data_IF_746224011078
#
_entry.id   IF_746224011078
#
_cell.length_a   1.000
_cell.length_b   1.000
_cell.length_c   1.000
_cell.angle_alpha   90.00
_cell.angle_beta   90.00
_cell.angle_gamma   90.00
#
_symmetry.space_group_name_H-M   'P 1'
#
loop_
_entity.id
_entity.type
_entity.pdbx_description
1 polymer ?
#
# COMPACT_ATOMS: atom_id res chain seq x y z
N UNK A 1 -21.87 4.02 0.31
CA UNK A 1 -21.27 5.02 0.00
C UNK A 1 -21.63 6.38 0.72
N UNK A 2 -22.91 6.47 1.53
CA UNK A 2 -23.67 7.68 2.58
C UNK A 2 -22.82 7.44 3.67
N UNK A 3 -22.40 6.62 4.74
CA UNK A 3 -21.44 5.96 5.38
C UNK A 3 -20.29 6.49 5.94
N UNK A 4 -19.46 6.34 4.21
CA UNK A 4 -18.30 7.30 3.82
C UNK A 4 -18.15 8.65 4.35
N UNK A 5 -19.04 9.57 3.93
CA UNK A 5 -19.22 10.59 4.02
C UNK A 5 -18.62 11.62 5.21
N UNK A 6 -19.36 10.70 6.52
CA UNK A 6 -19.37 11.19 7.61
C UNK A 6 -17.96 10.73 8.67
N UNK A 7 -16.96 10.45 8.01
CA UNK A 7 -15.76 10.00 8.78
C UNK A 7 -14.72 10.82 8.08
N UNK A 8 -15.07 10.80 6.59
CA UNK A 8 -13.95 11.84 5.97
C UNK A 8 -14.40 13.01 5.85
N UNK A 9 -14.10 13.74 6.39
CA UNK A 9 -14.02 15.55 6.81
C UNK A 9 -12.94 15.98 5.12
N UNK A 10 -13.77 16.63 4.38
CA UNK A 10 -12.97 17.15 3.01
C UNK A 10 -13.58 16.18 1.62
N UNK A 11 -14.90 16.27 1.02
CA UNK A 11 -15.27 16.23 -0.01
C UNK A 11 -13.63 15.93 -1.06
N UNK A 12 -12.92 16.36 -1.24
CA UNK A 12 -11.45 16.17 -2.18
C UNK A 12 -11.24 14.83 -2.04
N UNK A 13 -11.29 14.67 -0.58
CA UNK A 13 -10.65 12.84 -0.59
C UNK A 13 -11.19 11.77 -1.25
N UNK A 14 -12.49 12.06 -1.21
CA UNK A 14 -13.76 11.36 -1.35
C UNK A 14 -13.70 11.02 -2.50
N UNK A 15 -13.62 12.36 -3.53
CA UNK A 15 -13.66 12.03 -4.89
C UNK A 15 -12.34 11.23 -5.59
N UNK A 16 -11.48 11.51 -4.82
CA UNK A 16 -9.89 11.25 -5.29
C UNK A 16 -10.04 9.53 -5.12
N UNK A 17 -10.98 9.04 -3.67
CA UNK A 17 -10.87 7.83 -3.73
C UNK A 17 -12.05 7.52 -4.55
N UNK A 18 -12.56 7.54 -5.07
CA UNK A 18 -13.64 7.23 -6.26
C UNK A 18 -13.45 6.74 -7.17
N UNK A 19 -12.27 7.94 -7.90
CA UNK A 19 -11.75 7.84 -9.04
C UNK A 19 -10.91 6.57 -8.93
N UNK A 20 -9.77 6.19 -7.59
CA UNK A 20 -9.02 5.58 -8.15
C UNK A 20 -9.59 4.08 -7.69
N UNK A 21 -10.53 3.87 -7.22
CA UNK A 21 -11.56 2.76 -7.09
C UNK A 21 -12.05 2.43 -8.49
N UNK A 22 -12.64 3.94 -9.37
CA UNK A 22 -12.99 3.09 -10.51
C UNK A 22 -12.22 3.09 -11.42
N UNK A 23 -11.11 3.32 -11.63
CA UNK A 23 -9.93 3.36 -12.53
C UNK A 23 -9.50 1.73 -12.27
N UNK A 24 -8.95 1.11 -10.99
CA UNK A 24 -9.05 -0.01 -10.61
C UNK A 24 -9.71 -0.94 -11.26
N UNK A 25 -11.62 -0.84 -11.14
CA UNK A 25 -12.33 -1.50 -12.02
C UNK A 25 -12.32 -1.49 -13.47
N UNK A 26 -12.22 -0.52 -14.08
CA UNK A 26 -12.08 -0.29 -15.20
C UNK A 26 -10.96 -1.40 -15.80
N UNK A 27 -9.77 -1.11 -14.99
CA UNK A 27 -8.38 -1.55 -15.95
C UNK A 27 -8.51 -3.07 -16.15
N UNK A 28 -8.91 -3.53 -14.83
CA UNK A 28 -8.51 -5.18 -14.19
C UNK A 28 -9.43 -6.25 -15.34
N UNK A 29 -10.54 -6.12 -15.30
CA UNK A 29 -10.73 -7.18 -16.56
C UNK A 29 -9.94 -7.63 -17.65
N UNK A 30 -8.77 -6.52 -18.58
CA UNK A 30 -8.15 -6.15 -19.62
C UNK A 30 -7.14 -6.81 -19.32
N UNK A 31 -6.17 -7.03 -17.67
CA UNK A 31 -4.90 -7.05 -18.10
C UNK A 31 -4.41 -7.99 -16.74
N UNK A 32 -4.28 -9.32 -16.91
CA UNK A 32 -3.78 -9.87 -16.34
C UNK A 32 -2.62 -9.98 -15.57
N UNK A 33 -2.16 -9.45 -16.50
CA UNK A 33 -0.27 -9.07 -15.60
C UNK A 33 -0.53 -7.93 -14.70
N UNK A 34 -1.60 -7.36 -14.49
CA UNK A 34 -1.67 -6.05 -13.29
C UNK A 34 -2.19 -6.01 -12.48
N UNK A 35 -2.65 -7.61 -12.20
CA UNK A 35 -3.22 -7.98 -10.47
C UNK A 35 -2.64 -7.94 -9.36
N UNK A 36 -1.42 -7.70 -9.36
CA UNK A 36 -0.65 -7.38 -8.17
C UNK A 36 -0.84 -5.67 -8.16
N UNK A 37 -0.52 -5.09 -9.00
CA UNK A 37 0.44 -4.20 -8.88
C UNK A 37 -1.13 -2.75 -9.20
N UNK A 38 -2.27 -2.87 -9.66
CA UNK A 38 -3.31 -1.75 -9.33
C UNK A 38 -4.01 -2.13 -8.20
N UNK A 39 -4.23 -3.24 -7.23
CA UNK A 39 -4.84 -3.44 -6.41
C UNK A 39 -3.84 -2.84 -5.15
N UNK A 40 -2.15 -3.29 -5.12
CA UNK A 40 -1.43 -2.76 -3.89
C UNK A 40 -0.87 -1.35 -4.33
N UNK A 41 -0.97 -0.64 -5.67
CA UNK A 41 -0.76 0.87 -5.83
C UNK A 41 -2.19 1.16 -5.23
N UNK A 42 -3.47 0.60 -5.09
CA UNK A 42 -4.66 1.57 -4.56
C UNK A 42 -4.56 1.22 -2.75
N UNK A 43 -4.28 0.28 -2.65
CA UNK A 43 -4.06 -0.13 -1.12
C UNK A 43 -3.13 1.00 -0.37
N UNK A 44 -2.37 0.84 -1.01
CA UNK A 44 -1.08 2.14 -0.19
C UNK A 44 -1.05 3.52 -0.37
N UNK A 45 -1.67 3.85 -1.74
CA UNK A 45 -2.28 5.03 -1.91
C UNK A 45 -3.28 5.21 -0.96
N UNK A 46 -4.38 5.07 -0.93
CA UNK A 46 -5.76 5.06 -0.45
C UNK A 46 -4.76 5.17 1.17
N UNK A 47 -4.51 4.00 1.64
CA UNK A 47 -3.60 3.73 2.80
C UNK A 47 -3.26 4.87 3.97
N UNK A 48 -2.25 5.48 2.71
CA UNK A 48 -1.55 6.68 2.70
C UNK A 48 -2.30 7.92 3.32
N UNK A 49 -3.40 8.13 2.52
CA UNK A 49 -4.43 9.47 3.04
C UNK A 49 -5.39 8.70 4.32
N UNK A 50 -5.64 7.68 4.27
CA UNK A 50 -6.40 7.45 6.23
C UNK A 50 -5.22 7.61 7.10
N UNK A 51 -4.46 7.00 6.97
CA UNK A 51 -3.23 7.66 7.93
C UNK A 51 -2.98 8.58 8.24
N UNK A 52 -2.62 9.57 7.11
CA UNK A 52 -2.69 10.57 7.32
C UNK A 52 -3.31 11.41 7.70
N UNK A 53 -4.70 11.52 7.86
CA UNK A 53 -5.46 11.63 8.47
C UNK A 53 -6.30 11.14 10.12
N UNK A 54 -5.48 9.97 10.58
CA UNK A 54 -5.51 9.55 11.82
C UNK A 54 -5.27 7.90 11.69
N UNK A 55 -4.58 7.64 13.02
CA UNK A 55 -4.19 6.86 13.33
C UNK A 55 -4.77 5.90 14.22
N UNK A 56 -6.12 6.12 13.99
CA UNK A 56 -6.48 4.66 14.25
C UNK A 56 -7.01 3.45 13.32
N UNK A 57 -6.34 2.09 13.60
CA UNK A 57 -6.20 1.14 13.37
C UNK A 57 -8.03 0.53 12.79
N UNK A 58 -8.82 0.67 14.37
CA UNK A 58 -10.00 0.41 13.61
C UNK A 58 -10.87 0.96 12.44
N UNK A 59 -10.34 2.53 12.49
CA UNK A 59 -11.41 3.53 11.67
C UNK A 59 -10.04 3.16 10.28
N UNK A 60 -9.28 2.78 10.07
CA UNK A 60 -8.27 2.22 9.04
C UNK A 60 -9.03 1.24 8.14
N UNK A 61 -8.82 -0.36 9.32
CA UNK A 61 -9.69 -1.43 8.69
C UNK A 61 -10.77 -1.17 8.65
N UNK A 62 -12.08 -0.62 8.73
CA UNK A 62 -13.47 0.04 8.34
C UNK A 62 -13.38 0.27 6.76
N UNK A 63 -12.27 1.06 6.73
CA UNK A 63 -12.50 2.43 5.69
C UNK A 63 -12.42 1.34 4.72
N UNK A 64 -10.99 0.86 4.61
CA UNK A 64 -10.42 -0.38 4.22
C UNK A 64 -11.10 -1.35 3.59
N UNK A 65 -11.67 -2.61 4.30
CA UNK A 65 -12.66 -3.33 3.89
C UNK A 65 -14.10 -2.47 3.19
N UNK A 66 -14.73 -1.82 3.77
CA UNK A 66 -15.58 -1.01 2.41
C UNK A 66 -15.16 -0.64 1.52
N UNK A 67 -14.05 -0.05 1.45
CA UNK A 67 -13.88 0.03 -0.26
C UNK A 67 -13.58 -1.23 -0.64
N UNK A 68 -12.88 -2.02 -0.45
CA UNK A 68 -12.67 -3.19 -0.77
C UNK A 68 -14.12 -4.31 -1.25
N UNK A 69 -14.83 -4.04 -0.61
CA UNK A 69 -16.02 -5.31 -0.54
C UNK A 69 -17.32 -3.97 -1.63
N UNK A 70 -17.06 -2.94 -1.99
CA UNK A 70 -17.49 -2.07 -2.90
C UNK A 70 -16.90 -1.86 -4.03
N UNK A 71 -15.60 -2.39 -4.56
CA UNK A 71 -14.97 -3.03 -5.60
C UNK A 71 -15.21 -3.94 -5.65
N UNK A 72 -15.49 -5.02 -5.18
CA UNK A 72 -15.89 -6.60 -5.67
C UNK A 72 -16.94 -7.16 -5.66
N UNK A 73 -18.28 -6.24 -4.84
CA UNK A 73 -19.76 -6.38 -4.70
C UNK A 73 -20.35 -6.26 -6.52
N UNK A 74 -19.59 -5.70 -6.98
CA UNK A 74 -20.50 -5.42 -8.48
C UNK A 74 -19.83 -6.46 -10.02
N UNK A 75 -19.42 -7.30 -9.82
CA UNK A 75 -18.89 -8.56 -10.62
C UNK A 75 -19.07 -10.16 -10.20
N UNK A 76 -19.04 -11.18 -10.98
CA UNK A 76 -19.27 -12.31 -10.36
C UNK A 76 -17.80 -12.57 -10.33
N UNK A 77 -17.02 -11.93 -10.55
CA UNK A 77 -15.44 -11.91 -10.72
C UNK A 77 -14.80 -10.84 -10.04
N UNK A 78 -13.54 -11.50 -8.77
CA UNK A 78 -13.08 -11.16 -8.01
C UNK A 78 -12.41 -9.74 -8.32
N UNK A 79 -12.40 -8.43 -7.89
CA UNK A 79 -11.34 -7.57 -8.46
C UNK A 79 -10.06 -7.18 -7.47
N UNK A 80 -10.15 -7.22 -6.44
CA UNK A 80 -9.19 -6.96 -4.98
C UNK A 80 -9.28 -8.21 -4.32
N UNK A 81 -8.60 -8.63 -4.13
CA UNK A 81 -8.45 -9.77 -2.92
C UNK A 81 -8.99 -9.04 -1.28
N UNK A 82 -10.20 -9.51 -0.87
CA UNK A 82 -10.40 -9.17 0.33
C UNK A 82 -9.52 -8.84 1.65
N UNK A 83 -9.37 -7.30 2.51
CA UNK A 83 -8.65 -7.68 3.31
C UNK A 83 -8.82 -8.69 4.37
N UNK A 84 -8.15 -9.06 4.75
CA UNK A 84 -8.19 -10.07 5.82
C UNK A 84 -7.69 -10.15 7.31
N UNK A 85 -6.70 -8.89 7.23
CA UNK A 85 -5.70 -8.57 8.25
C UNK A 85 -6.04 -7.18 8.73
N UNK A 86 -5.71 -6.89 9.60
CA UNK A 86 -5.46 -5.66 10.64
C UNK A 86 -3.99 -4.86 10.32
N UNK A 87 -3.74 -3.67 9.75
CA UNK A 87 -2.42 -2.94 10.22
C UNK A 87 -2.38 -2.22 11.31
N UNK A 88 -0.82 -1.81 11.98
CA UNK A 88 -1.28 -0.33 12.14
C UNK A 88 -0.05 -0.07 11.70
N UNK A 89 -0.52 1.90 12.23
CA UNK A 89 0.11 2.64 11.10
C UNK A 89 1.43 2.65 10.94
N UNK A 90 2.35 2.31 11.90
CA UNK A 90 3.72 2.14 11.54
C UNK A 90 4.57 0.77 10.76
N UNK A 91 3.52 -0.19 10.91
CA UNK A 91 3.71 -1.39 10.08
C UNK A 91 3.11 -1.27 8.58
N UNK A 92 1.94 -0.25 8.48
CA UNK A 92 1.60 0.05 7.38
C UNK A 92 2.41 1.26 6.36
N UNK A 93 3.31 1.72 7.50
CA UNK A 93 4.24 2.68 6.48
C UNK A 93 5.54 2.13 6.10
N UNK A 94 5.97 1.37 7.34
CA UNK A 94 7.11 0.13 6.49
C UNK A 94 7.03 -0.82 5.34
N UNK A 95 5.60 -1.36 5.40
CA UNK A 95 5.36 -2.02 4.11
C UNK A 95 4.91 -1.16 3.01
N UNK A 96 4.99 0.16 3.08
CA UNK A 96 4.72 0.78 1.94
C UNK A 96 5.65 1.47 1.81
N UNK A 97 6.99 1.87 2.14
CA UNK A 97 8.36 2.34 1.67
C UNK A 97 8.93 1.09 1.11
N UNK A 98 8.56 -0.38 1.62
CA UNK A 98 9.01 -1.53 0.84
C UNK A 98 8.59 -1.97 -0.54
N UNK A 99 6.95 -1.62 -0.27
CA UNK A 99 6.30 -1.49 -1.95
C UNK A 99 6.34 -0.24 -3.13
N UNK A 100 7.04 1.02 -2.81
CA UNK A 100 7.27 1.86 -2.93
C UNK A 100 8.46 2.23 -3.53
N UNK A 101 9.57 1.88 -2.96
CA UNK A 101 10.76 1.12 -4.05
C UNK A 101 11.11 -0.44 -4.66
N UNK A 102 9.71 -1.32 -4.25
CA UNK A 102 10.18 -2.38 -5.12
C UNK A 102 9.58 -2.24 -6.50
N UNK A 103 8.58 -1.15 -6.93
CA UNK A 103 8.04 -0.13 -7.96
C UNK A 103 8.97 0.22 -8.63
N UNK A 104 9.63 1.06 -8.07
CA UNK A 104 10.67 2.73 -8.26
C UNK A 104 12.13 2.33 -8.47
N UNK A 105 12.62 0.56 -8.62
CA UNK A 105 13.75 -0.21 -8.52
C UNK A 105 14.73 0.12 -9.65
N UNK A 106 13.47 0.16 -10.85
CA UNK A 106 14.00 0.79 -12.29
C UNK A 106 14.32 1.87 -12.08
N UNK A 107 14.38 3.10 -11.91
CA UNK A 107 14.69 4.35 -11.34
C UNK A 107 15.58 4.49 -11.04
N UNK A 108 15.31 4.07 -9.97
CA UNK A 108 16.43 4.02 -8.64
C UNK A 108 18.03 3.85 -9.34
N UNK A 109 17.71 2.37 -10.19
CA UNK A 109 19.19 1.67 -10.34
C UNK A 109 19.59 3.17 -11.81
N UNK A 110 19.15 3.78 -12.55
CA UNK A 110 19.25 4.64 -13.46
C UNK A 110 19.57 5.77 -12.42
N UNK A 111 18.96 6.18 -11.82
CA UNK A 111 19.68 7.45 -11.13
C UNK A 111 20.77 7.30 -10.78
N UNK A 112 21.07 6.08 -9.88
CA UNK A 112 22.44 5.97 -9.31
C UNK A 112 23.40 5.51 -10.17
N UNK A 113 23.35 4.60 -11.47
CA UNK A 113 24.14 4.29 -12.76
C UNK A 113 25.07 5.13 -13.05
N UNK A 114 24.87 6.77 -12.59
CA UNK A 114 25.27 7.86 -13.55
C UNK A 114 25.94 8.92 -12.23
N UNK A 115 25.53 10.12 -12.81
CA UNK A 115 26.71 11.27 -11.71
C UNK A 115 25.91 11.21 -10.30
N UNK A 116 26.59 10.91 -8.89
CA UNK A 116 26.04 10.43 -8.17
C UNK A 116 25.65 11.94 -7.77
N UNK A 117 24.32 11.66 -7.35
CA UNK A 117 23.82 13.47 -6.78
C UNK A 117 24.31 12.92 -5.36
N UNK A 118 24.67 13.54 -4.73
CA UNK A 118 24.95 13.55 -3.43
C UNK A 118 23.84 14.43 -2.50
N UNK A 119 22.73 14.09 -3.15
CA UNK A 119 21.49 14.51 -2.52
C UNK A 119 21.28 13.63 -1.13
N UNK A 120 21.40 14.74 -0.25
CA UNK A 120 21.28 14.23 1.31
C UNK A 120 19.54 13.68 1.80
N UNK A 121 18.47 13.96 0.98
CA UNK A 121 17.38 13.19 1.08
C UNK A 121 17.32 11.76 0.46
N UNK A 122 17.93 11.96 -0.66
CA UNK A 122 17.33 10.78 -1.41
C UNK A 122 18.48 9.78 -0.80
N UNK A 123 19.79 10.37 -0.24
CA UNK A 123 20.54 8.94 0.98
C UNK A 123 19.89 8.76 1.86
N UNK A 124 19.17 9.58 2.82
CA UNK A 124 18.26 9.07 4.07
C UNK A 124 16.65 8.25 3.44
N UNK A 125 16.43 8.43 2.34
CA UNK A 125 15.49 7.10 1.51
C UNK A 125 16.13 6.03 1.89
N UNK A 126 17.37 5.84 0.85
CA UNK A 126 18.15 4.65 0.67
C UNK A 126 18.12 4.31 1.82
N UNK A 127 18.82 4.70 2.60
CA UNK A 127 19.39 4.19 3.85
C UNK A 127 18.27 3.60 5.04
N UNK A 128 16.87 4.74 4.89
CA UNK A 128 15.72 3.75 5.82
C UNK A 128 15.00 2.85 4.86
N UNK A 129 15.10 2.67 3.83
CA UNK A 129 14.90 1.20 2.76
C UNK A 129 15.32 0.36 3.55
N UNK A 130 17.05 0.69 3.09
CA UNK A 130 17.73 -0.58 3.67
C UNK A 130 17.60 -1.14 5.21
N UNK A 131 17.46 -0.05 5.97
CA UNK A 131 17.22 -0.46 7.35
C UNK A 131 15.74 -1.24 7.15
N UNK A 132 14.66 -0.92 7.00
CA UNK A 132 13.68 -1.58 6.74
C UNK A 132 13.64 -3.10 5.71
N UNK A 133 14.17 -2.70 5.18
CA UNK A 133 14.30 -4.03 4.27
C UNK A 133 14.92 -5.41 5.05
N UNK A 134 15.84 -4.69 5.81
CA UNK A 134 16.79 -6.11 6.78
C UNK A 134 15.70 -6.33 7.92
N UNK A 135 15.06 -5.40 8.16
CA UNK A 135 14.40 -5.63 9.60
C UNK A 135 13.17 -7.01 8.87
N UNK A 136 12.65 -6.32 7.92
CA UNK A 136 11.28 -7.19 7.08
C UNK A 136 12.15 -8.37 7.03
N UNK A 137 13.88 -8.48 6.73
CA UNK A 137 14.13 -9.76 6.05
C UNK A 137 14.36 -10.45 7.32
N UNK A 138 14.72 -10.23 8.29
CA UNK A 138 15.52 -10.56 9.32
C UNK A 138 13.54 -11.34 10.35
N UNK A 139 13.40 -10.74 10.26
CA UNK A 139 11.94 -11.18 11.12
C UNK A 139 10.97 -12.60 9.83
N UNK A 140 10.62 -12.57 8.62
CA UNK A 140 10.56 -13.30 7.86
C UNK A 140 11.46 -14.50 8.31
N UNK A 141 12.79 -14.22 7.69
CA UNK A 141 13.63 -15.38 7.96
C UNK A 141 14.68 -16.05 9.21
N UNK A 142 14.87 -14.88 9.81
CA UNK A 142 15.49 -15.76 11.17
C UNK A 142 14.84 -15.73 11.96
N UNK A 143 13.54 -15.17 12.88
CA UNK A 143 12.71 -15.24 13.68
C UNK A 143 11.44 -16.64 13.47
N UNK A 144 11.79 -16.60 12.39
CA UNK A 144 10.74 -17.68 11.93
C UNK A 144 11.08 -19.31 12.02
N UNK A 145 12.53 -19.27 12.38
CA UNK A 145 13.24 -20.60 12.67
C UNK A 145 13.49 -20.43 14.03
N UNK A 146 12.99 -20.11 14.79
CA UNK A 146 12.59 -19.75 16.13
C UNK A 146 11.27 -21.06 16.71
N UNK A 147 9.74 -21.12 15.38
CA UNK A 147 9.21 -21.59 15.77
C UNK A 147 8.90 -23.20 15.36
N UNK A 148 10.11 -24.01 14.57
CA UNK A 148 10.29 -25.26 14.19
C UNK A 148 11.65 -25.70 14.96
N UNK A 149 11.63 -25.93 16.44
CA UNK A 149 12.10 -26.85 17.17
C UNK A 149 10.91 -27.68 17.71
N UNK A 150 10.94 -28.89 17.29
CA UNK A 150 9.97 -29.48 17.99
C UNK A 150 10.94 -30.48 18.86
#
# INVERSE_FOLDING_TARGET
>A
MHELKDYLSVRDISDKITKALCYVYMKKPYHSKLESDLCSYMHYWIGDKIYGISDSRPLFTRIMRMLYDELNGTIKNLICSPLNYEIDRDTFYKNKLLFDYSQDHGNIKIDTAGYKTCNKDYKEYIDNYISTYTDAHSDCYEKGKKKIRL
#
